data_IF_564444417143
#
_entry.id   IF_564444417143
#
_cell.length_a   1.000
_cell.length_b   1.000
_cell.length_c   1.000
_cell.angle_alpha   90.00
_cell.angle_beta   90.00
_cell.angle_gamma   90.00
#
_symmetry.space_group_name_H-M   'P 1'
#
loop_
_entity.id
_entity.type
_entity.pdbx_description
1 polymer ?
#
# COMPACT_ATOMS: atom_id res chain seq x y z
N UNK A 1 -15.30 -0.33 -27.61
CA UNK A 1 -15.01 -0.37 -26.90
C UNK A 1 -14.32 -0.37 -26.38
N UNK A 2 -14.10 -0.58 -25.82
CA UNK A 2 -13.36 -0.67 -25.51
C UNK A 2 -12.42 -0.50 -24.61
N UNK A 3 -12.51 -0.48 -23.71
CA UNK A 3 -12.18 -0.14 -22.19
C UNK A 3 -11.03 -1.27 -21.81
N UNK A 4 -10.21 -1.81 -23.16
CA UNK A 4 -9.32 -2.22 -22.65
C UNK A 4 -8.13 -1.89 -21.85
N UNK A 5 -8.50 -0.51 -21.13
CA UNK A 5 -7.44 0.40 -20.64
C UNK A 5 -7.50 0.61 -19.32
N UNK A 6 -8.57 -0.04 -18.88
CA UNK A 6 -8.50 -0.52 -17.60
C UNK A 6 -7.45 -0.49 -16.40
N UNK A 7 -6.89 0.05 -15.93
CA UNK A 7 -5.48 -0.09 -14.91
C UNK A 7 -6.03 -0.80 -13.84
N UNK A 8 -5.31 -2.14 -13.43
CA UNK A 8 -5.34 -3.32 -12.91
C UNK A 8 -4.05 -3.32 -11.95
N UNK A 9 -3.95 -2.70 -10.66
CA UNK A 9 -2.93 -2.53 -9.97
C UNK A 9 -1.88 -3.66 -9.96
N UNK A 10 -1.12 -3.69 -9.48
CA UNK A 10 0.38 -4.54 -9.57
C UNK A 10 1.04 -4.43 -8.15
N UNK A 11 1.77 -5.34 -7.58
CA UNK A 11 2.32 -5.00 -6.76
C UNK A 11 3.70 -4.11 -7.08
N UNK A 12 3.72 -3.70 -5.61
CA UNK A 12 5.17 -2.66 -6.09
C UNK A 12 4.60 -1.31 -6.52
N UNK A 13 3.07 -1.62 -7.05
CA UNK A 13 2.29 0.02 -7.60
C UNK A 13 2.58 0.94 -6.50
N UNK A 14 2.78 2.39 -6.54
CA UNK A 14 2.36 3.57 -5.65
C UNK A 14 1.25 4.02 -6.40
N UNK A 15 0.15 4.02 -5.35
CA UNK A 15 -1.40 4.26 -6.30
C UNK A 15 -1.77 5.81 -5.60
N UNK A 16 -2.46 6.44 -5.99
CA UNK A 16 -3.73 7.34 -5.25
C UNK A 16 -4.77 6.26 -4.87
N UNK A 17 -5.14 6.17 -3.86
CA UNK A 17 -7.12 5.32 -3.31
C UNK A 17 -7.34 6.60 -2.42
N UNK A 18 -8.91 6.19 -1.69
CA UNK A 18 -9.74 6.66 -1.49
C UNK A 18 -9.45 5.83 -0.02
N UNK A 19 -9.35 6.16 1.07
CA UNK A 19 -9.58 5.54 2.50
C UNK A 19 -10.80 5.79 3.57
N UNK A 20 -11.23 6.63 2.78
CA UNK A 20 -13.03 6.67 4.00
C UNK A 20 -13.42 6.18 3.36
N UNK A 21 -14.30 5.73 4.24
CA UNK A 21 -14.64 6.31 6.00
C UNK A 21 -13.25 5.41 6.45
N UNK A 22 -12.95 6.26 7.29
CA UNK A 22 -11.86 6.40 8.23
C UNK A 22 -12.31 6.24 9.99
N UNK A 23 -11.36 5.17 10.64
CA UNK A 23 -11.40 4.90 11.53
C UNK A 23 -10.78 5.23 13.10
N UNK A 24 -10.16 6.03 13.88
CA UNK A 24 -9.43 6.30 14.93
C UNK A 24 -8.68 6.99 14.23
N UNK A 25 -7.58 5.90 14.33
CA UNK A 25 -5.90 6.40 14.11
C UNK A 25 -5.79 6.07 12.65
N UNK A 26 -6.46 5.50 12.08
CA UNK A 26 -6.22 4.86 10.41
C UNK A 26 -5.95 6.22 9.59
N UNK A 27 -5.08 6.28 8.44
CA UNK A 27 -5.32 6.94 7.45
C UNK A 27 -6.57 7.65 6.82
N UNK A 28 -6.68 8.63 6.39
CA UNK A 28 -8.60 9.17 6.16
C UNK A 28 -8.06 10.01 4.77
N UNK A 29 -8.88 10.03 3.43
CA UNK A 29 -9.33 10.63 2.24
C UNK A 29 -8.47 10.27 0.87
N UNK A 30 -8.20 10.59 0.22
CA UNK A 30 -7.68 10.17 -0.67
C UNK A 30 -6.29 10.55 -0.90
N UNK A 31 -5.03 8.96 -0.30
CA UNK A 31 -3.86 9.07 -0.25
C UNK A 31 -3.01 8.20 -1.03
N UNK A 32 -1.75 8.27 -1.13
CA UNK A 32 -0.86 7.49 -1.93
C UNK A 32 -0.91 6.29 -1.00
N UNK A 33 -1.00 5.17 -1.57
CA UNK A 33 -0.84 3.80 -1.00
C UNK A 33 0.49 3.07 -1.92
N UNK A 34 0.67 1.86 -1.38
CA UNK A 34 1.98 0.70 -1.89
C UNK A 34 0.68 -0.04 -2.47
N UNK A 35 0.33 -1.02 -3.06
CA UNK A 35 0.18 -2.19 -3.59
C UNK A 35 1.02 -3.44 -3.38
N UNK A 36 0.26 -3.98 -2.40
CA UNK A 36 0.87 -5.55 -2.02
C UNK A 36 0.49 -6.59 -2.55
N UNK A 37 -0.41 -6.90 -2.93
CA UNK A 37 -1.05 -8.16 -3.23
C UNK A 37 -0.65 -7.52 -4.95
N UNK A 38 -0.82 -9.46 -5.68
CA UNK A 38 -0.17 -9.29 -7.23
C UNK A 38 -1.39 -9.34 -8.32
N UNK A 39 -1.31 -8.87 -9.20
CA UNK A 39 -1.61 -8.07 -10.09
C UNK A 39 -3.44 -9.23 -10.58
N UNK A 40 -2.91 -10.48 -10.73
CA UNK A 40 -3.79 -11.93 -10.90
C UNK A 40 -4.83 -11.90 -9.69
N UNK A 41 -4.47 -11.95 -8.48
CA UNK A 41 -5.48 -11.60 -7.44
C UNK A 41 -6.36 -10.40 -7.23
N UNK A 42 -5.35 -9.37 -7.91
CA UNK A 42 -5.97 -7.69 -7.60
C UNK A 42 -7.39 -7.56 -9.40
N UNK A 43 -6.91 -8.08 -10.06
CA UNK A 43 -7.59 -8.01 -11.46
C UNK A 43 -9.12 -9.48 -11.26
N UNK A 44 -8.34 -10.05 -10.25
CA UNK A 44 -9.83 -11.13 -10.37
C UNK A 44 -11.01 -10.66 -9.62
N UNK A 45 -10.39 -10.11 -8.14
CA UNK A 45 -11.47 -9.81 -7.17
C UNK A 45 -11.92 -8.38 -7.29
N UNK A 46 -10.68 -7.82 -7.67
CA UNK A 46 -11.25 -6.02 -7.31
C UNK A 46 -11.04 -5.54 -5.90
N UNK A 47 -10.29 -6.18 -5.56
CA UNK A 47 -9.42 -6.11 -4.03
C UNK A 47 -7.77 -6.17 -4.09
N UNK A 48 -7.16 -5.14 -3.37
CA UNK A 48 -5.54 -5.19 -3.61
C UNK A 48 -5.62 -5.04 -1.80
N UNK A 49 -4.55 -5.69 -1.53
CA UNK A 49 -4.03 -5.33 -0.09
C UNK A 49 -2.87 -4.14 -0.58
N UNK A 50 -2.66 -3.54 0.68
CA UNK A 50 -1.81 -1.96 0.26
C UNK A 50 -1.72 -2.01 1.69
N UNK A 51 -0.65 -0.84 1.78
CA UNK A 51 -0.31 -0.03 3.23
C UNK A 51 -0.22 1.53 2.72
N UNK A 52 -0.75 2.28 3.24
CA UNK A 52 -0.75 3.53 3.07
C UNK A 52 0.79 4.57 3.33
N UNK A 53 0.99 5.61 2.41
CA UNK A 53 2.21 6.49 2.36
C UNK A 53 1.57 7.46 3.14
N UNK A 54 2.70 8.34 4.32
CA UNK A 54 2.45 9.56 4.49
C UNK A 54 3.30 10.44 4.73
N UNK A 55 3.54 11.58 4.32
CA UNK A 55 4.50 12.83 4.87
C UNK A 55 4.63 12.85 6.20
N UNK A 56 3.89 12.10 7.43
CA UNK A 56 4.16 12.47 8.99
C UNK A 56 4.85 11.34 9.31
N UNK A 57 5.84 11.86 9.17
CA UNK A 57 7.32 10.55 9.65
C UNK A 57 7.38 10.87 10.95
N UNK A 58 7.28 9.93 11.57
CA UNK A 58 7.13 9.62 13.46
C UNK A 58 8.10 8.56 13.59
N UNK A 59 9.13 8.36 13.32
CA UNK A 59 9.71 6.64 13.45
C UNK A 59 10.09 5.97 13.54
N UNK A 60 8.77 5.21 13.67
CA UNK A 60 8.34 4.09 14.10
C UNK A 60 9.22 3.05 13.33
N UNK A 61 9.02 1.76 13.85
CA UNK A 61 9.71 0.76 13.30
C UNK A 61 8.96 -0.27 12.24
N UNK A 62 7.75 0.12 11.83
CA UNK A 62 6.80 0.13 10.60
C UNK A 62 6.55 0.50 9.44
N UNK A 63 7.52 1.83 9.82
CA UNK A 63 7.69 2.94 8.82
C UNK A 63 8.98 2.63 7.65
N UNK A 64 8.63 2.26 6.30
CA UNK A 64 9.17 2.09 5.47
C UNK A 64 9.58 3.48 4.27
N UNK A 65 11.18 3.73 5.12
CA UNK A 65 11.18 5.52 3.82
C UNK A 65 10.93 5.03 2.55
N UNK A 66 10.40 6.11 1.50
CA UNK A 66 10.70 5.98 0.26
C UNK A 66 11.72 6.61 -0.31
N UNK A 67 12.69 6.25 -1.07
CA UNK A 67 14.15 6.92 -1.52
C UNK A 67 13.90 8.36 -2.37
N UNK A 68 14.35 9.44 -2.41
CA UNK A 68 14.18 10.57 -2.74
C UNK A 68 14.40 10.28 -4.27
N UNK A 69 13.72 11.21 -4.94
CA UNK A 69 13.25 11.02 -6.24
C UNK A 69 12.85 10.40 -7.26
N UNK A 70 11.32 9.64 -6.59
CA UNK A 70 10.42 9.29 -7.30
C UNK A 70 9.35 10.26 -7.07
N UNK A 71 8.00 9.97 -7.69
CA UNK A 71 7.12 10.57 -7.67
C UNK A 71 5.98 10.72 -6.83
N UNK A 72 6.11 9.75 -5.41
CA UNK A 72 5.58 9.77 -4.43
C UNK A 72 6.55 10.48 -3.25
N UNK A 73 6.73 10.17 -1.85
CA UNK A 73 7.54 10.64 -1.33
C UNK A 73 6.86 10.37 0.15
N UNK A 74 7.42 10.34 1.27
CA UNK A 74 7.34 10.14 2.71
C UNK A 74 7.76 8.46 3.14
N UNK A 75 6.82 8.22 3.86
CA UNK A 75 6.73 6.46 4.54
C UNK A 75 5.78 5.94 4.28
N UNK A 76 6.07 4.24 4.42
CA UNK A 76 4.53 3.23 3.99
C UNK A 76 4.79 2.61 5.28
N UNK A 77 3.30 2.88 5.70
CA UNK A 77 2.77 2.47 7.20
C UNK A 77 2.43 1.28 6.86
N UNK A 78 3.67 0.11 7.02
CA UNK A 78 3.42 -1.11 7.00
C UNK A 78 2.51 -1.61 8.03
N UNK A 79 2.29 -1.50 9.52
CA UNK A 79 1.45 -1.90 10.01
C UNK A 79 -0.08 -1.20 10.04
N UNK A 80 -0.24 -0.70 8.72
CA UNK A 80 -1.84 -0.15 8.60
C UNK A 80 -1.85 -0.96 7.27
N UNK A 81 -1.76 -2.20 7.22
CA UNK A 81 -2.35 -3.45 6.39
C UNK A 81 -4.17 -2.94 5.87
N UNK A 82 -4.52 -3.33 4.65
CA UNK A 82 -5.81 -3.40 4.42
C UNK A 82 -5.92 -3.88 3.22
N UNK A 83 -7.20 -4.54 2.61
CA UNK A 83 -7.50 -5.45 1.86
C UNK A 83 -9.06 -4.36 1.16
N UNK A 84 -8.36 -3.43 0.17
CA UNK A 84 -9.73 -2.32 -0.63
C UNK A 84 -9.95 -2.92 -1.25
N UNK A 85 -11.31 -2.57 -2.11
CA UNK A 85 -12.26 -2.42 -3.44
C UNK A 85 -11.42 -1.49 -3.58
N UNK A 86 -9.88 -1.26 -4.95
CA UNK A 86 -9.90 -0.42 -5.26
C UNK A 86 -10.33 0.51 -7.01
N UNK A 87 -11.09 -0.46 -7.27
CA UNK A 87 -12.05 -0.32 -8.25
C UNK A 87 -12.93 1.01 -7.88
N UNK A 88 -13.68 0.41 -6.51
CA UNK A 88 -14.97 1.57 -6.27
C UNK A 88 -14.11 2.92 -5.27
N UNK A 89 -13.04 2.90 -4.34
CA UNK A 89 -11.79 3.74 -4.37
C UNK A 89 -10.94 4.45 -5.30
N UNK A 90 -11.64 4.55 -6.53
CA UNK A 90 -11.04 5.38 -7.35
C UNK A 90 -9.47 5.55 -7.60
N UNK A 91 -8.70 4.06 -7.42
CA UNK A 91 -7.58 4.09 -7.25
C UNK A 91 -6.66 4.50 -9.08
N UNK A 92 -5.74 5.26 -8.73
CA UNK A 92 -4.59 6.01 -10.12
C UNK A 92 -3.18 5.27 -9.84
N UNK A 93 -2.55 5.05 -10.72
CA UNK A 93 -1.48 4.90 -10.33
C UNK A 93 -0.27 6.08 -10.38
N UNK A 94 0.73 5.75 -9.54
CA UNK A 94 1.37 7.13 -9.82
C UNK A 94 2.85 6.73 -9.96
N UNK A 95 3.54 5.48 -9.46
CA UNK A 95 4.57 5.42 -10.00
C UNK A 95 4.76 3.81 -9.92
N UNK A 96 5.83 3.22 -10.07
CA UNK A 96 6.32 1.72 -9.09
C UNK A 96 7.69 1.73 -8.43
N UNK A 97 7.42 1.43 -7.28
CA UNK A 97 8.12 1.68 -6.36
C UNK A 97 9.37 0.03 -6.60
N UNK A 98 10.64 0.68 -5.96
CA UNK A 98 11.71 0.00 -5.92
C UNK A 98 11.35 -1.73 -5.54
N UNK A 99 11.72 -3.16 -6.04
CA UNK A 99 11.60 -4.48 -5.14
C UNK A 99 11.83 -4.31 -4.03
N UNK A 100 13.31 -3.32 -3.73
CA UNK A 100 13.77 -3.34 -2.00
C UNK A 100 12.96 -2.80 -1.10
N UNK A 101 12.16 -2.06 -1.92
CA UNK A 101 11.49 -0.91 -0.46
C UNK A 101 10.12 -2.13 -0.65
N UNK A 102 9.69 -2.57 -1.70
CA UNK A 102 8.46 -3.15 -1.46
C UNK A 102 8.79 -4.80 -0.47
N UNK A 103 9.30 -5.30 -0.65
CA UNK A 103 10.38 -6.42 0.11
C UNK A 103 10.32 -6.19 1.66
N UNK A 104 11.35 -4.40 1.83
CA UNK A 104 11.27 -4.42 3.40
C UNK A 104 9.43 -4.50 3.79
N UNK A 105 8.77 -3.97 3.12
CA UNK A 105 7.22 -3.37 3.74
C UNK A 105 6.98 -5.13 3.96
N UNK A 106 7.13 -5.94 3.32
CA UNK A 106 6.49 -7.17 2.82
C UNK A 106 6.80 -8.47 4.61
N UNK A 107 8.41 -7.77 4.72
CA UNK A 107 8.77 -8.74 5.79
C UNK A 107 8.50 -7.95 6.87
N UNK A 108 7.96 -6.53 6.84
CA UNK A 108 7.32 -5.86 8.19
C UNK A 108 6.03 -6.27 8.02
N UNK A 109 5.09 -6.57 7.23
CA UNK A 109 3.47 -7.10 7.22
C UNK A 109 3.84 -8.49 8.15
N UNK A 110 4.73 -9.47 7.31
CA UNK A 110 5.39 -11.02 7.53
C UNK A 110 5.51 -11.07 9.23
N UNK A 111 6.03 -10.45 9.58
CA UNK A 111 6.46 -10.17 11.41
C UNK A 111 5.43 -10.20 12.04
N UNK A 112 4.47 -8.93 11.18
CA UNK A 112 3.09 -9.01 12.74
C UNK A 112 2.00 -9.84 12.04
N UNK A 113 2.52 -10.81 11.20
CA UNK A 113 1.47 -12.29 11.28
C UNK A 113 2.23 -13.19 11.66
N UNK A 114 3.19 -13.54 11.65
CA UNK A 114 4.64 -14.92 11.74
C UNK A 114 3.47 -15.34 13.07
N UNK A 115 3.35 -16.52 13.22
CA UNK A 115 2.86 -17.36 14.28
C UNK A 115 4.04 -17.45 15.20
N UNK A 116 5.37 -17.20 14.66
CA UNK A 116 6.33 -17.37 15.09
C UNK A 116 7.05 -16.44 16.50
N UNK A 117 6.33 -15.41 15.67
CA UNK A 117 6.51 -14.17 16.66
C UNK A 117 5.63 -13.71 17.98
N UNK A 118 6.38 -14.23 19.15
CA UNK A 118 5.50 -13.83 20.14
C UNK A 118 5.96 -12.22 21.13
N UNK A 119 6.67 -11.82 20.52
CA UNK A 119 7.26 -10.05 20.75
C UNK A 119 7.12 -8.99 19.83
N UNK A 120 5.62 -9.31 18.89
CA UNK A 120 6.17 -8.63 17.74
C UNK A 120 6.36 -7.03 17.76
N UNK A 121 5.95 -6.53 19.16
CA UNK A 121 6.31 -5.17 19.76
C UNK A 121 6.96 -4.91 20.97
#
# INVERSE_FOLDING_TARGET
MVTSNEYVPQRGDAVWINFNPQAGHEQAGRRPAVVLSPGAYNGKTHLAILCPITNQVKGYPFEVAIPAGLDVTGVILSDQVKNMDWQARNVALICSLPAEIVDAVLQRVETLLSRESKEAI
#
